data_IF_144381815244
#
_entry.id   IF_144381815244
#
_cell.length_a   1.000
_cell.length_b   1.000
_cell.length_c   1.000
_cell.angle_alpha   90.00
_cell.angle_beta   90.00
_cell.angle_gamma   90.00
#
_symmetry.space_group_name_H-M   'P 1'
#
loop_
_entity.id
_entity.type
_entity.pdbx_description
1 polymer ?
#
# COMPACT_ATOMS: atom_id res chain seq x y z
N UNK A 1 54.87 -33.77 -8.00
CA UNK A 1 53.76 -33.47 -8.03
C UNK A 1 53.49 -32.57 -6.98
N UNK A 2 52.68 -31.76 -7.60
CA UNK A 2 52.18 -30.10 -7.67
C UNK A 2 52.95 -29.04 -7.03
N UNK A 3 53.43 -28.69 -7.49
CA UNK A 3 54.47 -27.36 -7.60
C UNK A 3 53.83 -26.29 -6.61
N UNK A 4 54.27 -26.07 -5.37
CA UNK A 4 53.68 -25.28 -4.76
C UNK A 4 53.82 -23.67 -4.72
N UNK A 5 54.84 -23.67 -5.24
CA UNK A 5 55.19 -22.16 -5.61
C UNK A 5 54.26 -21.39 -6.90
N UNK A 6 52.56 -21.25 -6.34
CA UNK A 6 52.04 -20.29 -6.96
C UNK A 6 51.96 -19.36 -6.27
N UNK A 7 52.58 -18.39 -6.95
CA UNK A 7 52.61 -16.80 -6.81
C UNK A 7 51.67 -16.69 -7.28
N UNK A 8 50.41 -16.67 -6.66
CA UNK A 8 49.43 -15.54 -6.88
C UNK A 8 50.26 -14.52 -7.31
N UNK A 9 50.72 -14.14 -8.80
CA UNK A 9 50.90 -12.53 -9.01
C UNK A 9 49.58 -12.26 -9.21
N UNK A 10 49.17 -11.32 -8.36
CA UNK A 10 47.91 -10.28 -8.61
C UNK A 10 48.39 -9.74 -10.44
N UNK A 11 48.49 -11.00 -11.07
CA UNK A 11 47.67 -10.26 -12.69
C UNK A 11 46.89 -9.13 -12.72
N UNK A 12 47.54 -7.72 -13.24
CA UNK A 12 47.11 -6.64 -13.61
C UNK A 12 45.33 -6.76 -12.41
N UNK A 13 44.79 -6.62 -11.85
CA UNK A 13 43.63 -6.65 -11.42
C UNK A 13 42.86 -5.29 -12.49
N UNK A 14 42.39 -5.60 -13.69
CA UNK A 14 41.73 -5.43 -15.07
C UNK A 14 40.09 -5.51 -14.84
N UNK A 15 40.02 -5.98 -13.38
CA UNK A 15 38.67 -5.65 -13.10
C UNK A 15 38.09 -4.56 -12.71
N UNK A 16 37.03 -3.62 -13.63
CA UNK A 16 36.37 -2.58 -13.31
C UNK A 16 35.94 -2.74 -11.93
N UNK A 17 36.38 -3.37 -10.48
CA UNK A 17 35.61 -3.91 -9.41
C UNK A 17 36.83 -3.45 -8.23
N UNK A 18 36.92 -1.66 -8.64
CA UNK A 18 37.48 -0.70 -7.33
C UNK A 18 37.78 -1.85 -6.15
N UNK A 19 38.77 -2.27 -5.69
CA UNK A 19 38.58 -2.95 -4.27
C UNK A 19 38.52 -2.41 -3.15
N UNK A 20 38.60 -0.88 -3.35
CA UNK A 20 38.55 -0.14 -1.96
C UNK A 20 38.05 1.48 -2.93
N UNK A 21 37.01 2.29 -2.73
CA UNK A 21 36.74 3.42 -3.14
C UNK A 21 37.65 4.47 -2.21
N UNK A 22 37.57 4.23 -0.74
CA UNK A 22 38.73 4.94 0.09
C UNK A 22 40.24 4.91 -0.10
N UNK A 23 40.21 3.40 -0.24
CA UNK A 23 41.56 3.44 -0.82
C UNK A 23 42.33 4.19 -2.23
N UNK A 24 41.69 4.55 -3.20
CA UNK A 24 41.95 4.97 -4.21
C UNK A 24 41.92 6.17 -4.33
N UNK A 25 41.64 6.69 -3.43
CA UNK A 25 42.17 8.49 -2.78
C UNK A 25 43.16 8.89 -2.10
N UNK A 26 43.85 7.31 -1.31
CA UNK A 26 45.10 7.58 -0.15
C UNK A 26 46.48 7.70 -1.62
N UNK A 27 46.79 8.97 -1.27
CA UNK A 27 48.04 9.07 -2.20
C UNK A 27 48.89 8.37 -1.35
N UNK A 28 49.28 6.77 -2.11
CA UNK A 28 50.25 5.07 -1.84
C UNK A 28 51.11 5.72 -2.00
N UNK A 29 52.00 5.89 -1.66
CA UNK A 29 53.23 5.09 -1.46
C UNK A 29 53.41 3.49 -1.42
N UNK A 30 53.83 3.25 -2.29
CA UNK A 30 53.67 1.53 -2.67
C UNK A 30 53.82 1.12 -1.11
N UNK A 31 52.66 0.64 -0.99
CA UNK A 31 51.97 -0.43 -0.13
C UNK A 31 52.30 -1.83 -0.47
N UNK A 32 53.42 -2.74 -0.69
CA UNK A 32 53.48 -4.26 -0.92
C UNK A 32 52.77 -5.22 0.31
N UNK A 33 52.08 -5.91 0.40
CA UNK A 33 51.32 -7.01 0.92
C UNK A 33 52.80 -8.17 0.40
N UNK A 34 53.60 -8.27 1.88
CA UNK A 34 53.95 -9.64 1.55
C UNK A 34 54.04 -10.56 3.30
N UNK A 35 53.14 -11.82 2.58
CA UNK A 35 52.53 -12.85 3.61
C UNK A 35 54.10 -13.90 3.55
N UNK A 36 54.21 -13.23 4.99
CA UNK A 36 55.90 -14.45 6.07
C UNK A 36 54.98 -15.01 6.29
N UNK A 37 54.31 -15.84 6.45
CA UNK A 37 53.87 -16.78 7.63
C UNK A 37 53.39 -16.65 9.10
N UNK A 38 53.43 -14.91 8.97
CA UNK A 38 53.37 -14.50 10.47
C UNK A 38 51.94 -13.63 10.84
N UNK A 39 51.35 -14.81 11.18
CA UNK A 39 49.96 -13.65 12.39
C UNK A 39 50.78 -12.63 12.50
N UNK A 40 50.13 -11.77 12.48
CA UNK A 40 49.60 -10.45 13.13
C UNK A 40 50.77 -10.07 14.59
N UNK A 41 52.28 -10.04 14.28
CA UNK A 41 52.66 -9.19 15.50
C UNK A 41 53.84 -7.96 15.07
N UNK A 42 53.11 -6.79 15.84
CA UNK A 42 53.98 -5.83 15.42
C UNK A 42 55.46 -5.48 16.10
N UNK A 43 56.18 -5.03 16.22
CA UNK A 43 57.17 -3.76 16.04
C UNK A 43 57.55 -3.25 15.47
N UNK A 44 57.18 -1.38 15.73
CA UNK A 44 57.45 -0.36 15.52
C UNK A 44 57.82 -0.20 14.19
N UNK A 45 57.49 0.92 13.57
CA UNK A 45 58.20 1.43 12.24
C UNK A 45 57.29 1.18 10.95
N UNK A 46 56.80 2.04 10.01
CA UNK A 46 55.96 2.26 9.17
C UNK A 46 55.08 0.64 8.43
N UNK A 47 54.98 0.12 9.35
CA UNK A 47 54.13 -1.32 9.58
C UNK A 47 52.67 -1.17 9.79
N UNK A 48 52.63 -0.52 10.89
CA UNK A 48 51.67 0.38 11.51
C UNK A 48 50.27 0.39 10.70
N UNK A 49 50.58 1.68 10.00
CA UNK A 49 49.37 2.01 8.66
C UNK A 49 48.93 0.95 7.79
N UNK A 50 50.01 0.38 7.45
CA UNK A 50 50.02 -0.75 6.28
C UNK A 50 48.88 -2.23 7.06
N UNK A 51 48.91 -2.47 8.24
CA UNK A 51 48.24 -2.71 9.34
C UNK A 51 46.98 -2.25 9.31
N UNK A 52 46.63 -1.35 9.47
CA UNK A 52 45.46 -0.64 9.80
C UNK A 52 44.52 -0.41 8.60
N UNK A 53 45.47 -0.68 7.48
CA UNK A 53 44.34 -0.89 6.21
C UNK A 53 44.42 -1.70 5.77
N UNK A 54 44.85 -2.85 6.09
CA UNK A 54 44.84 -4.30 5.86
C UNK A 54 43.76 -4.41 6.56
N UNK A 55 43.61 -4.09 7.75
CA UNK A 55 42.69 -4.85 8.96
C UNK A 55 41.16 -3.96 8.25
N UNK A 56 41.49 -2.46 7.86
CA UNK A 56 40.21 -2.17 7.17
C UNK A 56 39.73 -2.98 6.09
N UNK A 57 40.52 -3.03 5.11
CA UNK A 57 40.01 -3.83 4.15
C UNK A 57 39.40 -5.34 3.76
N UNK A 58 40.20 -5.77 4.78
CA UNK A 58 39.65 -7.17 5.34
C UNK A 58 38.44 -7.10 5.77
N UNK A 59 37.71 -6.18 6.90
CA UNK A 59 37.17 -5.77 6.88
C UNK A 59 36.06 -5.45 5.69
N UNK A 60 36.03 -4.43 5.13
CA UNK A 60 34.91 -4.46 4.10
C UNK A 60 34.84 -5.73 3.05
N UNK A 61 36.06 -6.70 3.09
CA UNK A 61 35.57 -7.70 2.18
C UNK A 61 34.77 -8.59 2.95
N UNK A 62 34.91 -9.31 4.19
CA UNK A 62 34.13 -9.75 5.29
C UNK A 62 32.81 -9.27 5.23
N UNK A 63 32.52 -7.80 5.08
CA UNK A 63 31.01 -7.69 5.02
C UNK A 63 30.28 -7.34 3.82
N UNK A 64 30.87 -7.97 2.83
CA UNK A 64 30.58 -7.66 1.35
C UNK A 64 30.00 -6.82 0.37
N UNK A 65 31.68 -6.00 0.60
CA UNK A 65 31.15 -4.59 -0.58
C UNK A 65 32.13 -5.18 -1.84
N UNK A 66 32.78 -6.35 -1.82
CA UNK A 66 32.95 -6.62 -3.34
C UNK A 66 31.72 -7.54 -3.98
N UNK A 67 30.09 -8.15 -3.16
CA UNK A 67 29.86 -8.47 -3.04
C UNK A 67 29.39 -9.18 -4.68
N UNK A 68 29.89 -10.32 -5.43
CA UNK A 68 29.33 -11.02 -7.25
C UNK A 68 27.97 -11.89 -6.80
N UNK A 69 27.80 -12.65 -5.47
CA UNK A 69 27.37 -13.56 -5.33
C UNK A 69 25.93 -13.44 -5.94
N UNK A 70 25.32 -14.23 -6.91
CA UNK A 70 23.96 -14.04 -7.37
C UNK A 70 22.96 -13.75 -6.81
N UNK A 71 21.75 -12.58 -7.33
CA UNK A 71 20.81 -12.37 -6.14
C UNK A 71 21.44 -11.48 -4.86
N UNK A 72 22.44 -11.32 -4.32
CA UNK A 72 22.83 -10.30 -3.42
C UNK A 72 23.52 -9.26 -3.83
N UNK A 73 23.05 -8.05 -2.76
CA UNK A 73 23.62 -6.77 -3.17
C UNK A 73 25.22 -6.56 -2.19
N UNK A 74 25.36 -5.42 -2.44
CA UNK A 74 26.81 -5.23 -1.92
C UNK A 74 26.32 -4.14 -0.62
N UNK A 75 27.19 -4.54 0.48
CA UNK A 75 26.98 -3.81 1.83
C UNK A 75 26.75 -2.48 1.95
N UNK A 76 26.45 -2.09 1.05
CA UNK A 76 26.41 -0.29 0.79
C UNK A 76 24.99 -0.51 0.59
N UNK A 77 25.09 -1.08 -0.61
CA UNK A 77 23.49 -1.30 -1.88
C UNK A 77 24.47 -0.79 -3.10
N UNK A 78 23.64 -0.62 -3.95
CA UNK A 78 23.91 -0.08 -5.58
C UNK A 78 24.71 1.63 -5.25
N UNK A 79 25.33 1.83 -6.60
CA UNK A 79 25.71 3.10 -6.44
C UNK A 79 24.46 3.50 -6.64
N UNK A 80 24.83 4.84 -6.66
CA UNK A 80 23.39 5.96 -6.66
C UNK A 80 23.92 7.12 -7.42
N UNK A 81 23.04 7.36 -8.85
CA UNK A 81 23.68 8.14 -9.76
C UNK A 81 23.49 9.77 -8.83
N UNK A 82 24.36 10.59 -9.40
CA UNK A 82 24.41 12.01 -9.16
C UNK A 82 23.15 12.54 -10.16
N UNK A 83 22.19 12.97 -10.33
CA UNK A 83 21.48 13.89 -11.33
C UNK A 83 22.74 15.00 -12.14
N UNK A 84 22.32 15.34 -13.31
CA UNK A 84 22.91 15.88 -14.00
C UNK A 84 24.14 15.29 -14.74
N UNK A 85 24.87 16.10 -15.65
CA UNK A 85 25.94 15.56 -16.57
C UNK A 85 27.27 16.83 -15.54
N UNK A 86 28.01 15.67 -15.45
CA UNK A 86 29.20 16.33 -14.75
C UNK A 86 31.00 16.39 -15.59
N UNK A 87 31.89 17.69 -15.61
CA UNK A 87 32.20 18.04 -16.34
C UNK A 87 33.80 18.38 -15.17
N UNK A 88 35.13 18.06 -15.58
CA UNK A 88 36.52 18.93 -14.83
C UNK A 88 37.45 18.22 -15.71
N UNK A 89 38.12 18.91 -15.87
CA UNK A 89 39.55 19.54 -16.32
C UNK A 89 40.97 18.57 -15.68
N UNK A 90 41.48 17.98 -16.14
CA UNK A 90 42.88 17.33 -15.44
C UNK A 90 43.87 17.94 -14.76
N UNK A 91 44.18 17.79 -13.90
CA UNK A 91 45.02 18.42 -12.44
C UNK A 91 44.22 19.31 -11.93
N UNK A 92 43.17 19.23 -11.77
CA UNK A 92 42.28 20.68 -11.25
C UNK A 92 41.28 19.46 -9.47
N UNK A 93 40.87 20.73 -9.08
CA UNK A 93 39.79 20.07 -7.67
C UNK A 93 38.21 20.22 -8.21
N UNK A 94 38.09 20.86 -9.29
CA UNK A 94 36.65 21.74 -9.27
C UNK A 94 35.87 20.80 -10.32
N UNK A 95 34.65 20.58 -9.72
CA UNK A 95 33.71 19.44 -10.47
C UNK A 95 32.26 20.32 -11.17
N UNK A 96 31.89 20.40 -12.49
CA UNK A 96 31.02 21.38 -12.61
C UNK A 96 29.90 20.85 -13.02
N UNK A 97 28.73 20.85 -12.68
CA UNK A 97 27.74 20.06 -12.90
C UNK A 97 26.94 21.06 -14.19
N UNK A 98 25.73 20.02 -14.61
CA UNK A 98 24.67 20.90 -15.52
C UNK A 98 23.48 20.58 -15.16
N UNK A 99 22.52 21.06 -14.47
CA UNK A 99 21.00 20.29 -14.41
C UNK A 99 21.71 18.93 -12.77
N UNK A 100 22.43 19.21 -11.99
CA UNK A 100 22.85 18.51 -11.02
C UNK A 100 22.20 19.36 -9.79
N UNK A 101 22.27 18.76 -8.46
CA UNK A 101 21.84 18.75 -7.30
C UNK A 101 22.42 18.27 -6.25
N UNK A 102 24.01 18.68 -6.38
CA UNK A 102 24.88 18.78 -5.47
C UNK A 102 24.74 18.78 -4.06
N UNK A 103 23.80 19.86 -3.47
CA UNK A 103 22.97 20.00 -2.48
C UNK A 103 22.49 19.44 -1.77
N UNK A 104 21.55 18.54 -2.70
CA UNK A 104 21.08 18.01 -1.59
C UNK A 104 21.34 16.35 -2.07
N UNK A 105 21.80 15.71 -2.58
CA UNK A 105 21.93 14.48 -3.06
C UNK A 105 23.68 13.88 -2.56
N UNK A 106 24.57 15.38 -2.16
CA UNK A 106 25.73 14.60 -1.85
C UNK A 106 26.61 15.70 -0.34
N UNK A 107 27.32 15.08 0.26
CA UNK A 107 27.39 15.81 1.34
C UNK A 107 29.28 15.96 1.30
N UNK A 108 30.00 16.96 2.14
CA UNK A 108 31.13 16.94 2.45
C UNK A 108 31.88 15.99 3.23
N UNK A 109 32.88 15.26 2.55
CA UNK A 109 33.42 13.88 2.65
C UNK A 109 32.69 12.72 2.41
N UNK A 110 31.82 12.38 1.41
CA UNK A 110 31.46 11.53 1.20
C UNK A 110 32.28 11.15 -0.42
N UNK A 111 32.33 10.00 -0.87
CA UNK A 111 32.98 9.48 -2.21
C UNK A 111 32.17 9.54 -3.11
N UNK A 112 32.92 10.14 -4.40
CA UNK A 112 32.21 10.22 -5.79
C UNK A 112 32.98 9.48 -6.50
N UNK A 113 32.13 8.60 -7.73
CA UNK A 113 32.87 7.98 -8.96
C UNK A 113 32.45 8.55 -9.66
N UNK A 114 33.82 8.52 -10.48
CA UNK A 114 33.87 8.90 -12.33
C UNK A 114 34.02 7.71 -12.68
N UNK A 115 33.73 8.00 -14.37
CA UNK A 115 34.08 7.17 -15.00
C UNK A 115 35.53 6.10 -14.90
N UNK A 116 35.36 4.95 -15.54
CA UNK A 116 37.15 4.48 -15.31
C UNK A 116 37.60 4.37 -13.89
N UNK A 117 36.61 4.51 -12.58
CA UNK A 117 36.60 3.86 -11.99
C UNK A 117 37.21 4.77 -10.60
N UNK A 118 37.59 5.91 -11.09
CA UNK A 118 38.34 6.93 -10.17
C UNK A 118 37.16 7.24 -9.12
N UNK A 119 37.91 7.24 -7.97
CA UNK A 119 37.14 7.88 -6.76
C UNK A 119 37.79 8.83 -6.01
N UNK A 120 37.02 9.80 -5.44
CA UNK A 120 37.68 11.06 -5.33
C UNK A 120 36.67 11.43 -3.96
N UNK A 121 37.20 11.90 -2.82
CA UNK A 121 36.31 12.29 -1.71
C UNK A 121 35.87 13.77 -1.92
N UNK A 122 34.68 13.78 -1.65
CA UNK A 122 34.47 15.67 -1.59
C UNK A 122 34.65 16.23 -0.76
N UNK A 123 35.64 17.20 -0.72
CA UNK A 123 35.88 18.03 0.30
C UNK A 123 34.45 19.33 0.41
N UNK A 124 34.26 20.17 -0.93
CA UNK A 124 33.49 21.28 -0.49
C UNK A 124 32.15 21.31 -1.44
N UNK A 125 30.81 21.29 -1.47
CA UNK A 125 30.00 22.10 -1.92
C UNK A 125 29.84 23.13 -2.20
N UNK A 126 29.74 23.68 -3.23
CA UNK A 126 29.71 25.30 -3.25
C UNK A 126 28.26 25.75 -4.29
N UNK A 127 27.81 24.77 -5.01
CA UNK A 127 26.61 24.67 -5.29
C UNK A 127 26.14 23.89 -6.05
N UNK A 128 24.38 23.54 -5.88
CA UNK A 128 24.02 22.48 -7.26
C UNK A 128 24.66 21.97 -8.11
N UNK A 129 25.33 22.98 -9.27
CA UNK A 129 25.85 22.65 -10.08
C UNK A 129 27.49 22.25 -10.30
N UNK A 130 27.80 22.51 -8.34
CA UNK A 130 29.56 22.67 -8.40
C UNK A 130 29.91 22.16 -6.68
N UNK A 131 31.27 21.36 -7.47
CA UNK A 131 31.84 20.78 -5.73
C UNK A 131 33.21 20.92 -6.42
N UNK A 132 34.27 20.39 -4.65
CA UNK A 132 35.37 20.22 -5.18
C UNK A 132 35.83 19.00 -4.78
N UNK A 133 36.92 18.06 -5.33
CA UNK A 133 37.42 17.22 -4.48
C UNK A 133 38.86 17.30 -3.81
N UNK A 134 39.00 16.36 -2.73
CA UNK A 134 40.38 16.11 -1.67
C UNK A 134 41.46 16.59 -3.01
N UNK A 135 41.67 15.43 -3.48
CA UNK A 135 42.65 15.59 -4.69
C UNK A 135 42.62 15.61 -6.35
N UNK A 136 43.20 16.16 -6.57
CA UNK A 136 43.28 16.73 -8.30
C UNK A 136 43.11 15.53 -8.96
N UNK A 137 42.16 15.53 -10.09
CA UNK A 137 41.83 14.23 -10.98
C UNK A 137 43.01 14.54 -12.45
N UNK A 138 43.23 13.44 -12.74
CA UNK A 138 44.46 12.93 -13.26
C UNK A 138 43.89 13.21 -14.89
N UNK A 139 42.60 12.98 -15.12
CA UNK A 139 41.61 12.78 -16.95
C UNK A 139 40.66 14.21 -16.44
N UNK A 140 40.61 14.26 -18.28
CA UNK A 140 39.79 15.31 -18.46
C UNK A 140 38.46 14.08 -18.57
N UNK A 141 36.79 15.04 -17.80
CA UNK A 141 35.85 14.41 -17.56
C UNK A 141 34.92 15.31 -18.46
N UNK A 142 34.50 15.19 -19.64
CA UNK A 142 33.13 15.91 -20.07
C UNK A 142 31.91 15.18 -20.21
N UNK A 143 31.05 15.92 -19.74
CA UNK A 143 29.31 15.31 -19.52
C UNK A 143 29.75 14.29 -19.20
N UNK A 144 30.07 13.60 -18.16
CA UNK A 144 29.83 12.45 -17.50
C UNK A 144 28.76 12.69 -16.39
N UNK A 145 28.44 11.19 -15.95
CA UNK A 145 27.57 10.85 -15.38
C UNK A 145 28.51 10.51 -14.13
N UNK A 146 28.08 10.71 -13.30
CA UNK A 146 28.90 10.37 -11.68
C UNK A 146 27.59 10.03 -10.66
N UNK A 147 28.31 8.89 -9.67
CA UNK A 147 27.80 8.14 -8.75
C UNK A 147 28.40 8.78 -7.29
N UNK A 148 27.71 8.10 -6.34
CA UNK A 148 28.38 8.27 -4.86
C UNK A 148 27.93 6.88 -4.57
N UNK A 149 28.99 6.19 -3.44
CA UNK A 149 28.60 5.42 -2.44
C UNK A 149 27.40 5.82 -1.57
N UNK A 150 26.57 5.38 -1.45
CA UNK A 150 24.96 5.03 -0.20
C UNK A 150 25.87 4.94 1.14
N UNK A 151 25.40 5.00 1.88
CA UNK A 151 25.66 4.59 3.58
C UNK A 151 25.10 3.67 3.74
N UNK A 152 25.41 2.84 4.80
CA UNK A 152 24.67 2.05 5.46
C UNK A 152 23.81 2.88 6.54
N UNK A 153 23.89 3.93 6.72
CA UNK A 153 22.07 4.49 7.49
C UNK A 153 21.49 4.29 6.37
N UNK A 154 21.33 5.30 5.33
CA UNK A 154 20.62 5.17 4.24
C UNK A 154 19.93 4.00 4.02
N UNK A 155 20.70 2.52 3.68
CA UNK A 155 20.65 1.31 3.60
C UNK A 155 19.57 0.93 4.80
N UNK A 156 19.93 1.12 6.22
CA UNK A 156 19.39 0.36 6.90
C UNK A 156 18.26 1.15 6.97
N UNK A 157 17.72 2.35 6.83
CA UNK A 157 16.38 3.11 6.93
C UNK A 157 15.54 2.79 6.02
N UNK A 158 16.64 2.30 4.55
CA UNK A 158 15.85 1.85 3.48
C UNK A 158 14.99 0.46 3.95
N UNK A 159 15.71 -0.41 4.62
CA UNK A 159 15.09 -2.01 5.38
C UNK A 159 13.82 -1.73 6.44
N UNK A 160 14.25 -0.57 7.12
CA UNK A 160 13.50 -0.14 8.64
C UNK A 160 12.14 0.12 7.75
N UNK A 161 11.93 1.09 6.77
CA UNK A 161 10.97 1.43 5.98
C UNK A 161 10.36 0.07 5.01
N UNK A 162 11.07 -0.75 4.93
CA UNK A 162 10.39 -1.73 4.03
C UNK A 162 9.68 -2.63 5.25
N UNK A 163 10.38 -2.96 5.99
CA UNK A 163 9.78 -3.63 7.20
C UNK A 163 8.83 -3.25 7.77
N UNK A 164 8.39 -1.85 8.33
CA UNK A 164 7.36 -1.41 8.51
C UNK A 164 6.01 -1.39 7.82
N UNK A 165 6.66 -1.25 6.60
CA UNK A 165 5.67 -1.30 5.51
C UNK A 165 5.05 -2.74 5.35
N UNK A 166 5.69 -3.43 5.68
CA UNK A 166 5.44 -5.15 5.40
C UNK A 166 4.47 -5.45 6.41
N UNK A 167 4.27 -4.84 7.56
CA UNK A 167 3.33 -5.58 9.11
C UNK A 167 1.69 -5.21 8.94
N UNK A 168 1.98 -4.40 7.52
CA UNK A 168 0.09 -3.87 7.14
C UNK A 168 -0.14 -4.10 5.63
N UNK A 169 -0.93 -5.25 5.54
CA UNK A 169 -1.23 -6.06 3.94
C UNK A 169 -1.84 -4.57 3.58
N UNK A 170 -1.44 -4.66 2.03
CA UNK A 170 -1.69 -3.46 1.16
C UNK A 170 -3.32 -3.97 0.61
N UNK A 171 -4.62 -2.67 0.69
CA UNK A 171 -5.81 -2.84 1.04
C UNK A 171 -6.42 -3.09 2.53
N UNK A 172 -5.53 -3.29 3.32
CA UNK A 172 -5.66 -2.95 4.93
C UNK A 172 -5.99 -1.51 5.49
N UNK A 173 -7.37 -1.48 6.30
CA UNK A 173 -7.68 -0.32 6.65
C UNK A 173 -7.60 -0.30 8.04
N UNK A 174 -6.84 1.05 8.33
CA UNK A 174 -6.29 1.68 10.04
C UNK A 174 -7.23 2.72 10.42
N UNK A 175 -7.46 2.90 12.09
CA UNK A 175 -7.89 3.86 12.30
C UNK A 175 -6.65 4.99 12.61
N UNK A 176 -6.58 6.06 12.11
CA UNK A 176 -5.54 7.27 12.35
C UNK A 176 -6.09 8.48 12.71
N UNK A 177 -6.69 8.75 13.95
CA UNK A 177 -7.24 9.59 14.73
C UNK A 177 -6.52 10.96 14.59
N UNK A 178 -5.43 11.24 14.27
CA UNK A 178 -4.08 12.03 14.58
C UNK A 178 -3.41 12.21 13.43
N UNK A 179 -3.63 11.70 12.04
CA UNK A 179 -3.27 11.37 10.70
C UNK A 179 -1.07 11.41 11.01
N UNK A 180 -1.52 10.10 12.01
CA UNK A 180 0.23 9.84 12.24
C UNK A 180 0.42 9.05 11.27
N UNK A 181 -0.77 7.96 10.01
CA UNK A 181 0.10 7.41 9.25
C UNK A 181 0.82 7.75 7.95
N UNK A 182 1.68 7.47 6.89
CA UNK A 182 2.51 8.01 6.42
C UNK A 182 1.49 8.19 5.16
N UNK A 183 1.78 9.45 4.63
CA UNK A 183 0.39 9.86 3.51
C UNK A 183 1.00 9.34 2.31
N UNK A 184 2.27 8.88 2.10
CA UNK A 184 2.73 8.09 0.70
C UNK A 184 2.53 6.84 0.61
N UNK A 185 2.18 6.30 1.94
CA UNK A 185 1.67 4.48 2.84
C UNK A 185 0.08 4.60 2.81
N UNK A 186 -0.55 5.55 3.07
CA UNK A 186 -1.83 5.57 3.17
C UNK A 186 -2.62 6.81 2.69
N UNK A 187 -3.63 6.44 2.44
CA UNK A 187 -4.80 7.46 1.98
C UNK A 187 -6.18 7.55 2.63
N UNK A 188 -6.82 8.64 3.27
CA UNK A 188 -8.12 8.81 3.48
C UNK A 188 -9.23 7.56 2.63
N UNK A 189 -10.49 7.37 3.54
CA UNK A 189 -11.02 6.38 2.14
C UNK A 189 -12.39 7.30 2.38
N UNK A 190 -12.18 7.96 1.32
CA UNK A 190 -13.17 9.50 0.92
C UNK A 190 -13.40 9.95 -0.17
N UNK A 191 -12.91 8.44 -1.28
CA UNK A 191 -13.39 8.00 -2.19
C UNK A 191 -12.39 9.23 -3.40
N UNK A 192 -11.17 9.20 -3.05
CA UNK A 192 -10.23 10.11 -3.31
C UNK A 192 -9.63 9.50 -4.68
N UNK A 193 -9.46 9.77 -5.54
CA UNK A 193 -8.57 9.64 -7.07
C UNK A 193 -7.16 9.67 -6.73
N UNK A 194 -6.58 7.80 -6.74
CA UNK A 194 -5.12 7.66 -6.72
C UNK A 194 -4.39 7.44 -7.82
N UNK A 195 -3.35 7.46 -8.22
CA UNK A 195 -2.43 7.20 -9.29
C UNK A 195 -2.43 5.63 -9.44
N UNK A 196 -2.71 4.99 -11.01
CA UNK A 196 -2.34 3.27 -10.71
C UNK A 196 -0.79 3.40 -10.97
N UNK A 197 -0.16 4.20 -11.40
CA UNK A 197 1.22 4.04 -11.95
C UNK A 197 2.12 4.09 -10.53
N UNK A 198 1.59 5.22 -9.69
CA UNK A 198 2.64 5.27 -8.35
C UNK A 198 2.52 4.24 -7.69
N UNK A 199 0.27 3.88 -7.27
CA UNK A 199 0.04 2.55 -6.34
C UNK A 199 -0.38 1.19 -7.37
N UNK A 200 0.30 1.03 -8.10
CA UNK A 200 0.85 -0.49 -9.10
C UNK A 200 0.16 -1.42 -8.42
N UNK A 201 1.02 -1.46 -7.31
CA UNK A 201 0.57 -2.77 -6.74
C UNK A 201 -0.77 -3.42 -5.78
N UNK A 202 -1.32 -1.83 -5.04
CA UNK A 202 -2.56 -2.35 -4.76
C UNK A 202 -3.89 -2.07 -6.18
N UNK A 203 -3.29 -1.27 -7.16
CA UNK A 203 -4.07 -1.82 -7.91
C UNK A 203 -4.05 -3.15 -8.85
N UNK A 204 -2.70 -3.48 -8.70
CA UNK A 204 -2.65 -4.95 -9.57
C UNK A 204 -3.42 -6.30 -8.47
N UNK A 205 -3.80 -5.52 -7.42
CA UNK A 205 -4.72 -6.66 -6.19
C UNK A 205 -6.50 -6.21 -6.72
N UNK A 206 -6.83 -5.47 -7.24
CA UNK A 206 -7.67 -4.82 -6.95
C UNK A 206 -8.60 -4.72 -8.56
N UNK A 207 -8.02 -4.84 -9.79
CA UNK A 207 -8.25 -4.84 -10.78
C UNK A 207 -7.73 -6.36 -11.72
N UNK A 208 -8.56 -6.62 -12.70
CA UNK A 208 -8.60 -7.17 -13.92
C UNK A 208 -9.11 -7.29 -15.12
N UNK A 209 -8.24 -7.85 -16.22
CA UNK A 209 -8.44 -7.81 -17.52
C UNK A 209 -9.25 -8.85 -18.02
N UNK A 210 -10.29 -8.37 -18.13
CA UNK A 210 -11.52 -8.98 -19.26
C UNK A 210 -10.99 -8.92 -20.41
N UNK A 211 -10.85 -10.54 -20.96
CA UNK A 211 -10.49 -10.57 -22.65
C UNK A 211 -11.61 -10.43 -23.55
N UNK A 212 -12.32 -11.14 -23.08
CA UNK A 212 -14.07 -10.91 -24.20
C UNK A 212 -15.40 -11.58 -22.71
N UNK A 213 -16.34 -11.83 -23.54
CA UNK A 213 -17.43 -12.23 -23.51
C UNK A 213 -18.11 -12.98 -24.35
N UNK A 214 -18.14 -14.48 -23.68
CA UNK A 214 -19.39 -15.97 -24.42
C UNK A 214 -20.30 -15.61 -24.21
N UNK A 215 -21.00 -14.94 -25.10
CA UNK A 215 -22.58 -14.86 -25.32
C UNK A 215 -23.31 -16.30 -25.30
N UNK A 216 -22.82 -16.98 -25.69
CA UNK A 216 -23.61 -18.35 -26.06
C UNK A 216 -23.36 -18.95 -25.02
N UNK A 217 -22.57 -19.11 -23.74
CA UNK A 217 -23.11 -19.58 -22.99
C UNK A 217 -22.85 -19.04 -21.54
N UNK A 218 -22.98 -17.46 -21.75
CA UNK A 218 -22.74 -16.14 -20.60
C UNK A 218 -21.42 -16.07 -19.65
N UNK A 219 -20.80 -16.38 -20.34
CA UNK A 219 -19.20 -16.46 -19.77
C UNK A 219 -18.65 -15.16 -19.88
N UNK A 220 -17.67 -14.81 -19.14
CA UNK A 220 -17.10 -13.60 -18.96
C UNK A 220 -15.54 -13.80 -18.99
N UNK A 221 -14.71 -13.79 -20.04
CA UNK A 221 -13.41 -14.95 -19.70
C UNK A 221 -12.23 -13.41 -19.37
N UNK A 222 -11.83 -14.01 -17.83
CA UNK A 222 -10.77 -13.21 -17.32
C UNK A 222 -10.18 -13.94 -16.72
N UNK A 223 -8.61 -14.39 -17.42
CA UNK A 223 -7.38 -15.25 -17.01
C UNK A 223 -7.53 -15.27 -15.51
N UNK A 224 -6.85 -15.95 -15.04
CA UNK A 224 -6.36 -16.32 -13.35
C UNK A 224 -6.99 -14.92 -12.28
N UNK A 225 -8.73 -15.03 -12.94
CA UNK A 225 -9.66 -13.74 -11.85
C UNK A 225 -9.52 -14.15 -10.14
N UNK A 226 -9.05 -15.71 -10.09
CA UNK A 226 -9.06 -15.34 -8.53
C UNK A 226 -10.22 -15.27 -7.77
N UNK A 227 -11.29 -15.00 -8.50
CA UNK A 227 -12.55 -14.80 -8.21
C UNK A 227 -13.19 -15.93 -7.48
N UNK A 228 -14.27 -15.78 -6.03
CA UNK A 228 -15.50 -17.13 -5.96
C UNK A 228 -16.49 -16.86 -6.28
N UNK A 229 -17.60 -17.66 -5.85
CA UNK A 229 -18.62 -17.80 -5.74
C UNK A 229 -19.40 -16.65 -5.01
N UNK A 230 -20.20 -15.74 -5.15
CA UNK A 230 -21.27 -14.65 -4.71
C UNK A 230 -20.43 -13.85 -4.53
N UNK A 231 -19.32 -13.57 -5.31
CA UNK A 231 -18.33 -12.21 -4.85
C UNK A 231 -18.45 -11.44 -5.50
N UNK A 232 -18.64 -9.80 -5.21
CA UNK A 232 -19.09 -8.92 -6.01
C UNK A 232 -17.63 -7.87 -6.78
N UNK A 233 -18.55 -8.01 -8.12
CA UNK A 233 -17.79 -7.59 -8.84
C UNK A 233 -18.10 -6.28 -9.53
N UNK A 234 -17.10 -5.11 -10.22
CA UNK A 234 -17.38 -4.18 -11.24
C UNK A 234 -16.85 -3.70 -12.48
N UNK A 235 -17.51 -3.74 -13.29
CA UNK A 235 -17.01 -3.25 -15.56
C UNK A 235 -17.11 -2.06 -15.45
N UNK A 236 -16.10 -1.91 -16.26
CA UNK A 236 -15.79 -0.49 -16.40
C UNK A 236 -16.71 0.25 -17.50
N UNK A 237 -17.16 -0.96 -18.26
CA UNK A 237 -17.67 -0.82 -19.78
C UNK A 237 -19.28 -0.99 -19.74
N UNK A 238 -20.01 -0.40 -20.88
CA UNK A 238 -21.91 -1.16 -20.69
C UNK A 238 -21.37 -1.63 -22.19
N UNK A 239 -22.45 -2.86 -22.44
CA UNK A 239 -22.74 -3.77 -23.41
C UNK A 239 -22.50 -4.86 -22.70
N UNK A 240 -23.38 -6.23 -24.10
CA UNK A 240 -23.41 -7.36 -23.70
C UNK A 240 -24.00 -7.85 -22.91
N UNK A 241 -24.99 -7.43 -22.29
CA UNK A 241 -25.87 -7.31 -21.15
C UNK A 241 -25.05 -6.50 -19.67
N UNK A 242 -24.03 -6.07 -19.35
CA UNK A 242 -23.35 -5.50 -18.50
C UNK A 242 -23.98 -4.32 -18.90
N UNK A 243 -23.82 -3.53 -17.58
CA UNK A 243 -23.74 -1.93 -17.30
C UNK A 243 -22.88 -1.90 -16.51
N UNK A 244 -21.68 -0.16 -16.90
CA UNK A 244 -20.57 -0.21 -16.19
C UNK A 244 -21.29 0.47 -14.63
N UNK A 245 -20.20 0.20 -13.78
CA UNK A 245 -20.21 0.45 -12.22
C UNK A 245 -21.09 -0.04 -11.79
N UNK A 246 -22.10 -0.69 -12.38
CA UNK A 246 -23.03 -1.96 -11.82
C UNK A 246 -22.27 -2.60 -10.74
N UNK A 247 -22.65 -3.38 -9.68
CA UNK A 247 -22.21 -4.44 -8.49
C UNK A 247 -22.87 -5.27 -9.21
N UNK A 248 -22.07 -6.84 -9.49
CA UNK A 248 -22.47 -7.98 -10.08
C UNK A 248 -21.90 -9.15 -9.26
N UNK A 249 -23.28 -10.22 -8.66
CA UNK A 249 -22.40 -11.17 -8.08
C UNK A 249 -21.46 -12.57 -9.26
N UNK A 250 -20.50 -12.63 -9.12
CA UNK A 250 -19.47 -14.02 -9.50
C UNK A 250 -20.58 -15.20 -9.16
N UNK A 251 -20.39 -15.78 -10.26
CA UNK A 251 -21.04 -17.47 -10.45
C UNK A 251 -20.36 -18.44 -11.41
N UNK A 252 -20.84 -19.41 -10.74
CA UNK A 252 -19.63 -20.59 -11.35
C UNK A 252 -17.96 -20.40 -11.93
N UNK A 253 -17.33 -20.17 -11.00
CA UNK A 253 -15.86 -19.47 -11.26
C UNK A 253 -15.22 -20.67 -11.87
N UNK A 254 -14.59 -20.72 -12.91
CA UNK A 254 -13.56 -21.64 -13.15
C UNK A 254 -12.27 -20.57 -12.49
N UNK A 255 -10.87 -21.04 -13.44
CA UNK A 255 -10.00 -20.59 -13.29
C UNK A 255 -9.67 -19.28 -13.86
N UNK A 256 -10.13 -19.31 -14.81
CA UNK A 256 -10.52 -18.42 -16.43
C UNK A 256 -11.68 -17.63 -16.19
N UNK A 257 -12.53 -18.19 -16.23
CA UNK A 257 -13.79 -17.48 -16.36
C UNK A 257 -15.31 -17.73 -15.53
N UNK A 258 -15.64 -16.96 -15.50
CA UNK A 258 -17.44 -16.84 -14.70
C UNK A 258 -18.14 -16.15 -15.10
N UNK A 259 -19.71 -16.77 -14.94
CA UNK A 259 -21.00 -15.79 -15.39
C UNK A 259 -21.40 -15.32 -14.11
N UNK A 260 -22.06 -14.24 -14.43
CA UNK A 260 -22.83 -13.39 -13.32
C UNK A 260 -24.38 -13.03 -13.19
N UNK A 261 -25.19 -12.65 -11.94
CA UNK A 261 -25.87 -12.59 -11.07
C UNK A 261 -26.41 -11.05 -10.77
N UNK A 262 -27.40 -10.72 -10.72
CA UNK A 262 -27.79 -9.35 -10.24
C UNK A 262 -27.86 -9.46 -8.71
N UNK A 263 -28.36 -10.87 -8.05
CA UNK A 263 -28.24 -10.80 -6.75
C UNK A 263 -27.34 -12.12 -6.18
N UNK A 264 -27.35 -11.89 -5.45
CA UNK A 264 -26.00 -13.15 -5.05
C UNK A 264 -26.32 -14.89 -4.82
N UNK A 265 -27.78 -14.97 -5.14
CA UNK A 265 -27.97 -16.51 -5.83
C UNK A 265 -28.61 -16.44 -6.92
N UNK A 266 -28.70 -15.41 -7.75
CA UNK A 266 -29.91 -15.13 -8.87
C UNK A 266 -29.90 -15.98 -10.15
N UNK A 267 -31.10 -15.68 -10.76
CA UNK A 267 -30.11 -15.88 -12.08
C UNK A 267 -29.49 -15.47 -12.94
N UNK A 268 -28.45 -15.99 -13.97
CA UNK A 268 -27.69 -15.98 -14.55
C UNK A 268 -27.71 -14.54 -14.91
N UNK A 269 -27.35 -13.97 -15.98
CA UNK A 269 -27.53 -12.57 -16.31
C UNK A 269 -27.53 -13.33 -18.09
N UNK A 270 -27.91 -13.24 -19.30
CA UNK A 270 -27.93 -13.28 -20.15
C UNK A 270 -26.66 -12.34 -20.83
N UNK A 271 -25.47 -12.94 -21.81
CA UNK A 271 -25.22 -12.05 -22.17
C UNK A 271 -24.72 -11.96 -23.55
N UNK A 272 -25.28 -10.62 -24.24
CA UNK A 272 -25.70 -10.60 -25.60
C UNK A 272 -24.93 -10.32 -26.66
N UNK A 273 -23.27 -9.64 -26.02
CA UNK A 273 -22.26 -9.98 -26.81
C UNK A 273 -20.95 -9.71 -26.29
N UNK A 274 -19.70 -9.81 -27.00
CA UNK A 274 -18.15 -9.44 -26.85
C UNK A 274 -18.21 -8.41 -26.25
N UNK A 275 -17.43 -8.29 -25.02
CA UNK A 275 -16.81 -6.94 -24.38
C UNK A 275 -15.57 -6.97 -24.18
N UNK A 276 -14.59 -6.52 -23.91
CA UNK A 276 -13.12 -6.43 -23.33
C UNK A 276 -13.50 -5.11 -22.37
N UNK A 277 -12.21 -4.98 -21.19
CA UNK A 277 -12.22 -3.92 -20.44
C UNK A 277 -11.68 -3.93 -19.13
N UNK A 278 -11.96 -3.25 -18.43
CA UNK A 278 -11.21 -3.46 -17.21
C UNK A 278 -12.38 -4.02 -16.04
N UNK A 279 -11.90 -4.99 -15.39
CA UNK A 279 -13.27 -5.32 -13.68
C UNK A 279 -12.44 -4.89 -12.62
N UNK A 280 -13.21 -4.73 -11.67
CA UNK A 280 -12.48 -4.74 -10.40
C UNK A 280 -12.85 -6.23 -9.40
N UNK A 281 -12.46 -6.62 -8.67
CA UNK A 281 -12.11 -6.95 -7.61
C UNK A 281 -13.27 -7.39 -6.17
N UNK A 282 -13.04 -5.87 -5.99
CA UNK A 282 -13.43 -5.38 -5.09
C UNK A 282 -14.66 -3.96 -5.25
N UNK A 283 -15.62 -4.21 -5.00
CA UNK A 283 -17.03 -3.54 -5.29
C UNK A 283 -16.70 -2.01 -4.31
N UNK A 284 -15.87 -1.75 -3.42
CA UNK A 284 -15.73 -0.67 -3.00
C UNK A 284 -15.01 0.38 -3.87
N UNK A 285 -13.71 -0.28 -4.82
CA UNK A 285 -12.92 0.64 -5.35
C UNK A 285 -13.79 0.93 -6.78
N UNK A 286 -13.47 2.52 -7.19
CA UNK A 286 -13.88 2.81 -7.94
C UNK A 286 -12.70 3.00 -9.42
N UNK A 287 -13.22 3.00 -10.83
CA UNK A 287 -12.31 2.99 -11.97
C UNK A 287 -11.74 4.40 -12.28
N UNK A 288 -11.93 5.30 -11.34
CA UNK A 288 -11.18 7.00 -11.41
C UNK A 288 -11.68 7.86 -13.10
N UNK A 289 -10.41 8.02 -13.63
CA UNK A 289 -11.05 8.26 -14.62
C UNK A 289 -10.71 7.95 -15.60
N UNK A 290 -10.92 6.43 -15.34
CA UNK A 290 -10.91 5.04 -16.46
C UNK A 290 -9.36 4.74 -16.81
N UNK A 291 -8.37 5.43 -16.74
CA UNK A 291 -6.97 5.52 -17.24
C UNK A 291 -5.99 5.75 -16.73
N UNK A 292 -5.34 6.60 -15.99
CA UNK A 292 -4.41 6.92 -15.27
C UNK A 292 -4.51 6.56 -13.51
N UNK A 293 -5.86 6.71 -13.21
CA UNK A 293 -6.28 7.07 -11.91
C UNK A 293 -7.27 5.39 -11.27
N UNK A 294 -7.49 5.33 -9.55
CA UNK A 294 -8.53 5.05 -9.52
C UNK A 294 -8.92 5.21 -8.37
N UNK A 295 -10.44 5.07 -7.71
CA UNK A 295 -10.32 5.43 -6.49
C UNK A 295 -10.36 4.62 -5.14
N UNK A 296 -10.31 4.98 -4.18
CA UNK A 296 -10.39 4.19 -2.80
C UNK A 296 -11.62 4.27 -2.06
N UNK A 297 -11.74 3.46 -1.21
CA UNK A 297 -13.15 3.35 -0.58
C UNK A 297 -13.62 4.91 -0.41
N UNK A 298 -14.79 4.60 0.09
CA UNK A 298 -15.52 5.51 0.85
C UNK A 298 -16.12 5.12 2.10
N UNK A 299 -15.74 5.31 2.94
CA UNK A 299 -16.44 4.94 4.13
C UNK A 299 -16.87 5.94 4.97
N UNK A 300 -17.24 6.79 4.97
CA UNK A 300 -17.47 7.99 5.72
C UNK A 300 -18.27 7.96 5.98
N UNK A 301 -19.50 8.01 7.29
CA UNK A 301 -20.91 7.82 7.91
C UNK A 301 -21.46 6.53 7.61
N UNK A 302 -20.77 5.61 7.64
CA UNK A 302 -21.01 4.36 7.78
C UNK A 302 -20.43 3.73 8.62
N UNK A 303 -21.29 2.27 9.15
CA UNK A 303 -20.30 1.16 9.85
C UNK A 303 -19.87 0.21 9.38
N UNK A 304 -18.89 -0.05 9.58
CA UNK A 304 -18.27 -1.41 8.99
C UNK A 304 -19.17 -2.85 9.39
N UNK A 305 -19.43 -3.80 8.78
CA UNK A 305 -20.02 -5.28 9.68
C UNK A 305 -19.01 -6.25 8.46
N UNK A 306 -19.07 -6.95 9.34
CA UNK A 306 -17.96 -8.84 8.93
C UNK A 306 -18.53 -9.10 7.53
N UNK A 307 -18.07 -9.52 6.36
CA UNK A 307 -19.03 -9.96 5.57
C UNK A 307 -19.54 -11.51 5.70
N UNK A 308 -20.17 -11.81 4.89
CA UNK A 308 -20.80 -13.51 4.84
C UNK A 308 -21.74 -13.61 6.08
N UNK A 309 -22.18 -15.01 5.57
CA UNK A 309 -23.39 -15.23 7.16
C UNK A 309 -22.53 -15.94 8.42
N UNK A 310 -22.48 -15.19 9.34
CA UNK A 310 -22.33 -15.78 10.42
C UNK A 310 -22.37 -17.56 10.53
N UNK A 311 -21.49 -18.10 11.09
CA UNK A 311 -21.52 -19.72 11.46
C UNK A 311 -22.92 -20.16 11.99
N UNK A 312 -22.72 -19.31 13.33
CA UNK A 312 -23.90 -20.36 14.33
C UNK A 312 -24.54 -19.02 14.91
N UNK A 313 -24.41 -17.68 15.07
CA UNK A 313 -25.62 -17.10 15.94
C UNK A 313 -26.76 -16.45 14.86
N UNK A 314 -28.03 -16.21 15.87
CA UNK A 314 -29.11 -16.35 14.93
C UNK A 314 -29.29 -14.67 15.17
N UNK A 315 -30.16 -14.22 14.22
CA UNK A 315 -31.06 -12.81 14.46
C UNK A 315 -32.21 -13.22 15.34
N UNK A 316 -33.05 -11.91 15.48
CA UNK A 316 -34.20 -12.10 16.31
C UNK A 316 -35.00 -13.13 15.41
N UNK A 317 -35.31 -13.37 14.01
CA UNK A 317 -36.35 -13.99 13.37
C UNK A 317 -35.85 -15.38 13.39
N UNK A 318 -34.88 -15.94 13.97
CA UNK A 318 -34.28 -16.72 13.24
C UNK A 318 -33.25 -16.35 11.92
N UNK A 319 -32.44 -17.96 11.71
CA UNK A 319 -31.27 -17.58 11.04
C UNK A 319 -30.07 -16.75 11.08
N UNK A 320 -28.84 -17.28 10.64
CA UNK A 320 -28.11 -16.51 10.75
C UNK A 320 -28.10 -14.99 10.49
N UNK A 321 -27.19 -13.84 10.88
CA UNK A 321 -26.33 -12.90 10.98
C UNK A 321 -25.92 -12.92 9.49
N UNK A 322 -26.31 -12.30 8.29
CA UNK A 322 -25.47 -12.03 7.23
C UNK A 322 -25.67 -10.90 6.39
N UNK A 323 -24.35 -10.14 6.49
CA UNK A 323 -23.61 -8.60 5.80
C UNK A 323 -23.95 -9.09 4.36
N UNK A 324 -23.58 -9.77 3.77
CA UNK A 324 -23.19 -10.00 2.29
C UNK A 324 -22.30 -10.52 2.04
N UNK A 325 -21.58 -10.15 0.55
CA UNK A 325 -20.29 -10.30 0.60
C UNK A 325 -19.82 -9.18 0.52
N UNK A 326 -18.03 -9.24 0.41
CA UNK A 326 -16.97 -7.86 0.68
C UNK A 326 -17.43 -6.95 -0.51
N UNK A 327 -17.51 -5.79 0.17
CA UNK A 327 -18.12 -4.51 -0.44
C UNK A 327 -19.48 -4.39 -0.79
N UNK A 328 -20.19 -5.21 -0.40
CA UNK A 328 -22.00 -5.11 -0.37
C UNK A 328 -21.89 -3.73 0.81
N UNK A 329 -23.20 -2.78 -0.25
CA UNK A 329 -23.56 -1.67 0.30
C UNK A 329 -24.87 -2.13 1.39
N UNK A 330 -24.68 -2.41 1.93
CA UNK A 330 -26.52 -2.50 3.44
C UNK A 330 -26.89 -1.16 3.62
N UNK A 331 -28.19 -1.02 3.34
CA UNK A 331 -29.08 0.28 4.70
C UNK A 331 -28.93 0.11 5.89
N UNK A 332 -29.42 1.43 6.09
CA UNK A 332 -30.24 1.29 7.27
C UNK A 332 -31.59 0.19 7.70
N UNK A 333 -31.62 -0.19 8.46
CA UNK A 333 -33.15 -1.00 8.80
C UNK A 333 -33.65 -1.12 10.23
N UNK A 334 -34.60 -1.06 10.42
CA UNK A 334 -35.56 -1.42 11.76
C UNK A 334 -35.97 -3.11 11.48
N UNK A 335 -35.96 -3.80 12.70
CA UNK A 335 -36.76 -4.89 13.23
C UNK A 335 -38.32 -4.43 12.62
N UNK A 336 -39.05 -5.73 11.42
CA UNK A 336 -40.34 -5.25 12.25
C UNK A 336 -40.74 -5.66 12.98
N UNK A 337 -41.91 -4.55 13.48
CA UNK A 337 -42.80 -4.52 14.75
C UNK A 337 -44.07 -3.99 14.23
N UNK A 338 -45.05 -4.41 15.40
CA UNK A 338 -46.28 -3.84 15.35
C UNK A 338 -46.96 -2.95 16.62
N UNK A 339 -47.61 -2.42 16.51
CA UNK A 339 -47.86 -1.83 17.69
C UNK A 339 -49.98 -2.41 17.22
N UNK A 340 -50.63 -3.01 18.32
CA UNK A 340 -51.90 -3.04 18.26
C UNK A 340 -52.45 -2.89 19.39
N UNK A 341 -53.77 -1.88 19.30
CA UNK A 341 -54.37 -1.18 19.80
C UNK A 341 -55.55 -2.80 20.05
N UNK A 342 -55.45 -3.56 21.24
CA UNK A 342 -56.56 -5.11 21.57
C UNK A 342 -57.24 -4.15 22.92
N UNK A 343 -58.72 -4.63 22.73
CA UNK A 343 -59.58 -4.32 23.84
C UNK A 343 -59.97 -5.61 23.95
N UNK A 344 -59.86 -5.39 25.49
CA UNK A 344 -60.22 -6.27 26.19
C UNK A 344 -61.37 -6.09 27.51
N UNK A 345 -62.35 -5.67 27.18
CA UNK A 345 -63.25 -5.36 27.87
C UNK A 345 -64.74 -5.37 26.92
N UNK A 346 -65.67 -6.44 28.31
CA UNK A 346 -66.94 -6.74 27.72
C UNK A 346 -68.19 -5.62 27.89
N UNK A 347 -67.61 -4.34 28.12
CA UNK A 347 -68.20 -3.27 28.16
C UNK A 347 -67.81 -2.16 27.55
N UNK A 348 -67.21 -1.95 26.83
CA UNK A 348 -66.80 -1.22 25.27
C UNK A 348 -65.93 0.08 25.56
N UNK A 349 -65.35 0.68 24.37
CA UNK A 349 -64.77 1.70 24.84
C UNK A 349 -64.24 2.98 25.63
N UNK A 350 -65.48 3.13 26.76
CA UNK A 350 -65.22 4.49 27.52
C UNK A 350 -65.83 4.17 29.17
N UNK A 351 -65.43 3.29 29.56
CA UNK A 351 -65.63 2.51 31.24
C UNK A 351 -64.71 3.25 31.79
N UNK A 352 -63.76 4.39 31.70
CA UNK A 352 -62.84 4.67 32.40
C UNK A 352 -63.49 5.79 33.69
N UNK A 353 -62.66 5.75 34.57
CA UNK A 353 -63.38 6.65 35.51
C UNK A 353 -63.39 8.15 35.00
N UNK A 354 -64.99 8.78 35.65
CA UNK A 354 -65.26 9.97 34.62
C UNK A 354 -66.21 10.11 33.52
N UNK A 355 -66.32 9.13 32.97
CA UNK A 355 -67.76 8.50 32.04
C UNK A 355 -68.40 8.41 32.99
N UNK A 356 -69.53 9.90 32.03
CA UNK A 356 -70.65 9.72 32.68
C UNK A 356 -71.70 8.47 32.37
N UNK A 357 -72.13 7.41 33.60
CA UNK A 357 -73.39 6.44 33.60
C UNK A 357 -74.33 6.57 32.39
N UNK A 358 -74.53 5.84 31.69
CA UNK A 358 -75.82 5.83 30.75
C UNK A 358 -76.89 5.56 32.20
N UNK A 359 -77.70 6.40 32.06
CA UNK A 359 -78.60 6.19 32.48
C UNK A 359 -79.77 5.15 32.16
N UNK A 360 -80.35 4.20 32.80
CA UNK A 360 -80.88 2.86 32.10
C UNK A 360 -82.07 3.39 31.40
N UNK A 361 -81.51 2.91 29.96
CA UNK A 361 -82.92 2.69 28.92
C UNK A 361 -82.07 3.61 27.77
N UNK A 362 -81.19 4.50 27.67
CA UNK A 362 -80.53 5.30 26.36
C UNK A 362 -79.29 5.01 25.45
N UNK A 363 -79.54 4.59 24.51
CA UNK A 363 -78.49 4.47 23.25
C UNK A 363 -77.54 5.66 23.37
N UNK A 364 -76.48 5.82 23.78
CA UNK A 364 -75.75 7.15 23.18
C UNK A 364 -74.63 6.91 22.66
N UNK A 365 -74.52 7.42 21.22
CA UNK A 365 -73.23 6.96 20.64
C UNK A 365 -72.23 8.17 21.63
N UNK A 366 -70.62 7.61 22.20
CA UNK A 366 -70.03 8.80 21.88
C UNK A 366 -68.58 7.91 21.30
N UNK A 367 -68.37 9.07 20.50
CA UNK A 367 -66.96 9.43 19.77
C UNK A 367 -66.02 9.10 20.76
N UNK A 368 -64.94 8.36 20.88
CA UNK A 368 -63.27 7.84 21.05
C UNK A 368 -62.33 8.01 20.07
N UNK A 369 -61.29 9.21 20.06
CA UNK A 369 -60.55 8.87 18.84
C UNK A 369 -59.00 8.26 19.74
N UNK A 370 -59.03 7.27 19.86
CA UNK A 370 -58.21 6.66 19.94
C UNK A 370 -56.92 6.54 18.36
N UNK A 371 -55.52 7.14 19.22
CA UNK A 371 -54.40 7.37 18.09
C UNK A 371 -52.88 6.89 18.62
N UNK A 372 -52.02 6.22 18.03
CA UNK A 372 -51.24 5.67 18.39
C UNK A 372 -49.77 6.83 17.94
N UNK A 373 -49.48 7.19 18.91
CA UNK A 373 -48.44 8.46 18.51
C UNK A 373 -46.73 7.84 18.25
N UNK A 374 -45.97 8.47 18.05
CA UNK A 374 -44.74 8.59 18.27
C UNK A 374 -44.25 7.82 19.75
N UNK A 375 -42.98 7.41 20.05
CA UNK A 375 -41.96 6.93 21.46
C UNK A 375 -42.60 8.12 21.90
N UNK A 376 -43.01 7.66 23.13
CA UNK A 376 -42.94 9.00 24.19
C UNK A 376 -42.47 8.37 25.67
N UNK A 377 -41.68 9.60 26.78
CA UNK A 377 -40.80 9.21 27.79
C UNK A 377 -41.70 7.82 28.40
N UNK A 378 -40.96 6.85 29.17
CA UNK A 378 -41.30 5.56 29.51
C UNK A 378 -40.67 5.74 30.85
N UNK A 379 -40.96 6.44 31.86
CA UNK A 379 -40.59 6.11 33.64
C UNK A 379 -38.99 5.68 33.72
N UNK A 380 -39.08 4.65 33.48
CA UNK A 380 -37.42 4.64 34.16
C UNK A 380 -36.55 4.23 32.62
N UNK A 381 -37.03 4.54 31.39
CA UNK A 381 -36.33 4.64 30.10
C UNK A 381 -36.25 5.79 29.55
N UNK A 382 -36.39 6.69 30.69
CA UNK A 382 -36.20 8.14 29.97
C UNK A 382 -36.88 8.53 28.60
N UNK A 383 -36.72 9.66 28.36
CA UNK A 383 -37.43 10.53 26.73
C UNK A 383 -36.61 9.34 25.94
N UNK A 384 -37.07 9.20 24.85
CA UNK A 384 -36.57 8.90 23.36
C UNK A 384 -35.58 9.62 22.67
N UNK A 385 -34.54 9.58 22.26
CA UNK A 385 -34.05 10.05 21.35
C UNK A 385 -34.03 9.79 19.83
N UNK A 386 -34.77 11.15 19.18
CA UNK A 386 -35.38 11.05 18.14
C UNK A 386 -34.59 11.82 16.71
N UNK A 387 -34.18 11.08 15.60
CA UNK A 387 -33.43 11.66 14.55
C UNK A 387 -34.20 10.96 12.83
N UNK A 388 -33.55 11.45 11.97
CA UNK A 388 -33.84 11.15 10.79
C UNK A 388 -33.06 10.00 9.69
N UNK A 389 -32.06 8.98 10.94
CA UNK A 389 -31.46 8.14 10.74
C UNK A 389 -31.22 6.93 12.31
N UNK A 390 -31.59 5.72 12.27
CA UNK A 390 -31.57 4.62 13.12
C UNK A 390 -30.12 4.40 13.47
N UNK A 391 -29.61 5.13 14.20
CA UNK A 391 -27.63 5.01 14.92
C UNK A 391 -27.70 4.52 16.45
N UNK A 392 -26.72 3.56 16.68
CA UNK A 392 -26.79 3.26 17.87
C UNK A 392 -25.55 4.07 18.36
N UNK A 393 -25.43 4.21 19.74
CA UNK A 393 -23.92 5.36 20.38
C UNK A 393 -23.03 4.77 19.08
N UNK A 394 -22.37 6.19 18.74
CA UNK A 394 -21.30 5.66 18.71
C UNK A 394 -20.01 6.83 18.70
N UNK A 395 -19.01 6.51 17.91
CA UNK A 395 -17.86 7.55 17.78
C UNK A 395 -17.31 7.40 16.85
N UNK A 396 -17.06 8.95 15.95
CA UNK A 396 -17.09 9.15 14.81
C UNK A 396 -14.90 9.19 14.76
N UNK A 397 -14.22 8.18 13.92
CA UNK A 397 -12.84 8.47 13.40
C UNK A 397 -12.60 8.17 12.24
N UNK A 398 -11.24 8.78 11.93
CA UNK A 398 -10.53 9.03 10.86
C UNK A 398 -10.47 7.61 10.15
N UNK A 399 -10.72 6.84 9.23
CA UNK A 399 -10.08 5.46 8.44
C UNK A 399 -9.03 5.69 7.46
N UNK A 400 -7.81 5.08 7.31
CA UNK A 400 -7.14 5.16 6.16
C UNK A 400 -6.71 3.50 5.39
N UNK A 401 -6.95 3.44 3.96
CA UNK A 401 -6.03 2.50 3.32
C UNK A 401 -4.90 2.75 3.41
N UNK A 402 -4.06 1.15 3.19
CA UNK A 402 -2.22 1.02 3.12
C UNK A 402 -2.59 0.97 1.29
N UNK A 403 -1.77 1.76 0.63
CA UNK A 403 -1.82 2.00 -0.50
C UNK A 403 -0.28 1.74 -1.44
N UNK A 404 0.62 1.41 -0.69
CA UNK A 404 1.88 1.03 -1.61
C UNK A 404 2.61 0.42 -0.10
#
# INVERSE_FOLDING_TARGET
MANTNSKFKAETVVSNELFNPAAADQATENTEFEDNDNFLSGTTGVASLAKYAGMAFGLYDLLGSPSTRRNFKKFFGDYVQISGTWSCNANTLIVNGTGGSATTEINNNELVLFPGGVIRKIKTIASSNQFTVAKELLNNYSNVVLYRLPTLSERLKSIEDLIESSKIPLGAIIEDPFDQASTTNFKEINSQAISRTTYSALWNLVNRTVASITPATDRINVNAHGCVEGQLVKFSFTGGGITALTNYYVRNPTANDFQISATATGAIIDLTSSQAGTMLVNAEYGFGDGSTTYNVPDRRGIFARGAGVHGTRNKMIGGNYDAGAVGYAGQDAIPDHAHAITYNNVLGIGGGAGGNWFNSGTTGTFYVSIAMYGPVANGANGTPRLGNETTPAYVAVKYKVRVA
#
